data_IF_175032360656
#
_entry.id   IF_175032360656
#
_cell.length_a   1.000
_cell.length_b   1.000
_cell.length_c   1.000
_cell.angle_alpha   90.00
_cell.angle_beta   90.00
_cell.angle_gamma   90.00
#
_symmetry.space_group_name_H-M   'P 1'
#
loop_
_entity.id
_entity.type
_entity.pdbx_description
1 polymer ?
#
# COMPACT_ATOMS: atom_id res chain seq x y z
N UNK A 1 -16.40 9.26 25.65
CA UNK A 1 -15.87 8.73 25.30
C UNK A 1 -15.22 8.92 23.92
N UNK A 2 -14.01 9.50 24.24
CA UNK A 2 -12.93 10.33 22.75
C UNK A 2 -12.39 9.31 21.54
N UNK A 3 -13.54 9.07 20.89
CA UNK A 3 -13.40 8.45 19.38
C UNK A 3 -11.95 8.94 18.82
N UNK A 4 -10.88 7.73 18.87
CA UNK A 4 -9.42 7.95 18.71
C UNK A 4 -9.58 8.77 17.17
N UNK A 5 -8.80 9.93 16.67
CA UNK A 5 -8.80 10.21 15.32
C UNK A 5 -7.61 8.93 14.52
N UNK A 6 -8.28 8.01 13.85
CA UNK A 6 -8.18 7.33 12.93
C UNK A 6 -6.86 7.67 12.00
N UNK A 7 -5.69 7.57 12.80
CA UNK A 7 -4.75 7.95 11.44
C UNK A 7 -4.86 6.65 10.41
N UNK A 8 -5.46 7.10 9.39
CA UNK A 8 -5.28 6.46 8.52
C UNK A 8 -4.16 5.65 8.06
N UNK A 9 -4.11 4.42 7.98
CA UNK A 9 -3.09 3.18 8.23
C UNK A 9 -2.00 3.41 6.04
N UNK A 10 -0.96 3.39 6.70
CA UNK A 10 -0.04 3.35 5.47
C UNK A 10 -0.65 2.14 5.15
N UNK A 11 -1.10 0.78 5.45
CA UNK A 11 -2.04 0.21 4.98
C UNK A 11 -2.81 0.20 4.05
N UNK A 12 -4.03 1.20 4.53
CA UNK A 12 -5.25 1.52 3.81
C UNK A 12 -4.63 2.92 2.62
N UNK A 13 -3.86 3.50 3.09
CA UNK A 13 -2.98 4.32 2.07
C UNK A 13 -2.70 3.69 0.70
N UNK A 14 -2.28 2.43 0.65
CA UNK A 14 -1.09 1.63 -0.23
C UNK A 14 -2.59 0.67 -0.80
N UNK A 15 -3.54 0.51 0.06
CA UNK A 15 -4.63 -0.18 -0.74
C UNK A 15 -5.55 0.30 -1.79
N UNK A 16 -5.47 2.34 -1.51
CA UNK A 16 -6.68 2.51 -2.09
C UNK A 16 -5.85 3.35 -3.53
N UNK A 17 -4.21 3.20 -3.09
CA UNK A 17 -3.27 3.33 -4.51
C UNK A 17 -3.28 2.33 -5.36
N UNK A 18 -3.45 0.81 -4.90
CA UNK A 18 -3.65 0.10 -5.66
C UNK A 18 -4.58 -0.44 -6.65
N UNK A 19 -5.96 -0.39 -5.21
CA UNK A 19 -6.96 -0.36 -6.37
C UNK A 19 -7.43 0.00 -7.48
N UNK A 20 -6.82 1.79 -7.58
CA UNK A 20 -6.77 2.18 -9.23
C UNK A 20 -6.16 1.45 -10.11
N UNK A 21 -4.96 0.81 -10.35
CA UNK A 21 -4.47 0.02 -11.03
C UNK A 21 -3.03 -0.68 -10.41
N UNK A 22 -2.58 -1.78 -11.25
CA UNK A 22 -1.26 -2.84 -11.09
C UNK A 22 -0.31 -1.89 -10.72
N UNK A 23 0.63 -1.91 -9.90
CA UNK A 23 1.68 -0.86 -9.43
C UNK A 23 2.66 -1.54 -8.98
N UNK A 24 4.28 -1.57 -9.04
CA UNK A 24 5.34 -1.84 -8.52
C UNK A 24 5.76 -1.51 -6.97
N UNK A 25 5.86 -1.41 -5.84
CA UNK A 25 6.39 -0.80 -4.84
C UNK A 25 6.76 0.72 -5.05
N UNK A 26 7.63 0.69 -5.63
CA UNK A 26 8.32 1.64 -5.86
C UNK A 26 6.92 2.65 -6.29
N UNK A 27 6.08 2.43 -7.34
CA UNK A 27 4.79 3.18 -7.65
C UNK A 27 4.42 3.44 -6.79
N UNK A 28 4.11 2.48 -5.92
CA UNK A 28 3.42 2.53 -4.75
C UNK A 28 3.45 3.80 -4.22
N UNK A 29 4.74 3.60 -3.78
CA UNK A 29 5.69 4.72 -2.93
C UNK A 29 5.46 6.43 -3.82
N UNK A 30 5.59 5.77 -4.68
CA UNK A 30 5.69 7.69 -5.66
C UNK A 30 4.51 8.22 -5.18
N UNK A 31 3.07 6.91 -5.56
CA UNK A 31 2.23 8.04 -5.12
C UNK A 31 1.56 7.87 -4.20
N UNK A 32 2.26 7.34 -2.71
CA UNK A 32 1.63 8.07 -1.65
C UNK A 32 2.43 9.33 -1.05
N UNK A 33 3.99 9.60 -1.88
CA UNK A 33 4.42 10.85 -1.31
C UNK A 33 3.64 11.81 -2.43
N UNK A 34 3.04 11.59 -3.68
CA UNK A 34 2.30 12.20 -4.33
C UNK A 34 0.78 12.90 -3.88
N UNK A 35 0.04 11.70 -3.69
CA UNK A 35 -1.37 12.18 -3.30
C UNK A 35 -1.30 12.35 -1.84
N UNK A 36 -0.65 11.64 -0.53
CA UNK A 36 -0.56 11.89 0.52
C UNK A 36 0.19 12.53 1.52
N UNK A 37 1.72 12.96 -0.12
CA UNK A 37 2.42 13.63 0.98
C UNK A 37 3.32 12.87 1.81
N UNK A 38 3.52 11.38 1.68
CA UNK A 38 3.95 10.48 2.98
C UNK A 38 5.58 10.27 2.46
N UNK A 39 5.93 11.03 3.03
CA UNK A 39 7.89 10.10 2.80
C UNK A 39 7.68 9.09 3.93
N UNK A 40 7.65 7.96 3.15
CA UNK A 40 7.75 6.65 3.89
C UNK A 40 9.30 5.88 3.28
N UNK A 41 9.79 5.40 3.84
CA UNK A 41 10.87 4.81 3.96
C UNK A 41 10.26 2.92 3.02
N UNK A 42 11.77 2.76 2.29
CA UNK A 42 11.06 1.85 1.34
C UNK A 42 11.02 0.50 1.96
N UNK A 43 11.60 0.25 3.14
CA UNK A 43 11.37 -0.91 4.04
C UNK A 43 10.25 -0.73 4.77
N UNK A 44 9.78 0.48 5.39
CA UNK A 44 8.26 0.32 6.08
C UNK A 44 7.25 -0.39 4.61
N UNK A 45 7.10 0.21 3.58
CA UNK A 45 6.49 0.12 2.33
C UNK A 45 6.52 -1.09 1.98
N UNK A 46 7.58 -1.92 1.87
CA UNK A 46 8.18 -3.37 1.74
C UNK A 46 7.18 -3.93 3.31
N UNK A 47 7.05 -4.00 4.17
CA UNK A 47 6.48 -4.64 5.89
C UNK A 47 4.81 -4.37 5.37
N UNK A 48 4.36 -3.37 5.00
CA UNK A 48 2.74 -3.23 4.88
C UNK A 48 2.36 -3.80 3.23
N UNK A 49 3.65 -3.97 2.50
CA UNK A 49 2.86 -4.90 1.19
C UNK A 49 2.82 -6.34 1.38
N UNK A 50 4.09 -6.71 2.82
CA UNK A 50 3.97 -8.16 2.63
C UNK A 50 2.95 -8.40 3.64
N UNK A 51 1.97 -7.56 4.37
CA UNK A 51 1.44 -7.75 5.65
C UNK A 51 -0.28 -7.62 4.73
N UNK A 52 -0.03 -6.96 3.68
CA UNK A 52 -1.30 -6.97 2.83
C UNK A 52 -1.26 -8.11 2.16
N UNK A 53 -0.05 -8.68 1.47
CA UNK A 53 -0.15 -9.91 0.91
C UNK A 53 -0.61 -11.10 1.86
N UNK A 54 -0.04 -11.38 3.41
CA UNK A 54 -0.40 -11.83 4.08
C UNK A 54 -1.68 -12.38 4.62
N UNK A 55 -2.67 -11.22 4.61
CA UNK A 55 -3.83 -11.33 4.53
C UNK A 55 -4.52 -11.30 3.16
N UNK A 56 -4.19 -11.50 2.14
CA UNK A 56 -5.31 -11.48 0.76
C UNK A 56 -6.01 -10.82 0.20
N UNK A 57 -5.24 -9.20 0.79
CA UNK A 57 -5.87 -8.28 0.49
C UNK A 57 -5.52 -7.53 -1.04
N UNK A 58 -4.28 -8.17 -0.87
CA UNK A 58 -3.65 -8.19 -2.54
C UNK A 58 -2.87 -9.14 -2.99
N UNK A 59 -2.94 -9.10 -4.62
CA UNK A 59 -1.99 -10.15 -4.88
C UNK A 59 -0.59 -9.46 -5.09
N UNK A 60 0.04 -10.30 -5.59
CA UNK A 60 1.78 -10.11 -6.68
C UNK A 60 2.15 -11.14 -7.65
N UNK A 61 1.98 -10.36 -8.85
CA UNK A 61 2.57 -11.18 -10.00
C UNK A 61 3.85 -11.16 -10.02
N UNK A 62 4.53 -13.02 -10.61
CA UNK A 62 5.43 -13.09 -10.04
C UNK A 62 6.45 -12.42 -11.17
N UNK A 63 5.91 -12.33 -12.33
CA UNK A 63 6.70 -11.86 -13.97
C UNK A 63 6.97 -9.98 -13.33
N UNK A 64 6.56 -9.24 -12.89
CA UNK A 64 6.81 -7.94 -12.97
C UNK A 64 6.80 -7.56 -11.28
N UNK A 65 7.23 -8.03 -10.48
CA UNK A 65 6.75 -8.04 -9.33
C UNK A 65 5.52 -6.87 -8.76
N UNK A 66 4.63 -6.75 -9.53
CA UNK A 66 3.01 -6.16 -9.61
C UNK A 66 2.46 -6.12 -8.30
N UNK A 67 1.81 -5.40 -7.99
CA UNK A 67 0.82 -5.73 -6.74
C UNK A 67 -0.61 -5.36 -7.33
N UNK A 68 -2.15 -6.05 -7.39
CA UNK A 68 -3.02 -5.71 -7.43
C UNK A 68 -4.07 -6.12 -6.79
N UNK A 69 -4.91 -5.17 -6.02
CA UNK A 69 -5.99 -5.43 -5.04
C UNK A 69 -6.64 -6.19 -5.29
N UNK A 70 -6.92 -7.38 -4.24
CA UNK A 70 -7.70 -8.52 -4.06
C UNK A 70 -8.77 -8.69 -3.16
N UNK A 71 -9.89 -8.68 -3.47
CA UNK A 71 -11.28 -8.64 -3.56
C UNK A 71 -12.25 -9.80 -3.99
#
# INVERSE_FOLDING_TARGET
MKTKTQKASVAEKIMKVISKRLMTAEEVRKQLKDQFGYSIKPEDIRVNLLYLLRREKIKRTKENKVYKYHI
#
